data_IF_578900548140
#
_entry.id   IF_578900548140
#
_cell.length_a   1.000
_cell.length_b   1.000
_cell.length_c   1.000
_cell.angle_alpha   90.00
_cell.angle_beta   90.00
_cell.angle_gamma   90.00
#
_symmetry.space_group_name_H-M   'P 1'
#
loop_
_entity.id
_entity.type
_entity.pdbx_description
1 polymer ?
#
# COMPACT_ATOMS: atom_id res chain seq x y z
N UNK A 1 1.76 -3.44 18.01
CA UNK A 1 1.34 -2.44 17.34
C UNK A 1 2.05 -2.08 15.74
N UNK A 2 3.11 -2.40 15.97
CA UNK A 2 3.98 -2.81 14.31
C UNK A 2 4.89 -3.90 14.84
N UNK A 3 4.81 -4.55 13.12
CA UNK A 3 5.80 -5.72 13.01
C UNK A 3 6.84 -5.55 12.69
N UNK A 4 7.40 -4.05 11.94
CA UNK A 4 8.67 -4.16 11.58
C UNK A 4 8.66 -2.25 11.66
N UNK A 5 9.78 -1.53 12.10
CA UNK A 5 10.28 -0.31 11.81
C UNK A 5 11.56 -0.25 11.18
N UNK A 6 11.97 0.34 11.05
CA UNK A 6 13.06 0.73 9.94
C UNK A 6 13.16 2.00 9.84
N UNK A 7 14.65 2.44 10.28
CA UNK A 7 14.86 3.98 9.51
C UNK A 7 16.15 4.09 9.17
N UNK A 8 15.33 4.68 7.58
CA UNK A 8 16.26 4.52 6.57
C UNK A 8 17.34 5.65 6.54
N UNK A 9 18.58 5.51 6.93
CA UNK A 9 19.75 6.41 7.21
C UNK A 9 20.41 7.21 5.78
N UNK A 10 20.10 8.54 6.08
CA UNK A 10 20.09 9.92 5.00
C UNK A 10 20.11 11.03 5.99
N UNK A 11 19.75 12.45 5.11
CA UNK A 11 19.99 13.69 5.54
C UNK A 11 18.46 13.77 5.75
N UNK A 12 17.28 13.35 5.44
CA UNK A 12 15.92 13.57 5.58
C UNK A 12 15.14 12.73 6.63
N UNK A 13 15.86 12.15 7.72
CA UNK A 13 15.64 10.74 8.58
C UNK A 13 14.06 10.52 8.36
N UNK A 14 14.03 9.70 7.17
CA UNK A 14 13.17 8.79 7.09
C UNK A 14 12.73 7.63 7.75
N UNK A 15 11.47 7.75 8.43
CA UNK A 15 11.17 6.15 9.09
C UNK A 15 9.91 5.30 8.17
N UNK A 16 10.17 4.21 8.54
CA UNK A 16 8.88 3.06 7.77
C UNK A 16 8.30 2.32 8.93
N UNK A 17 7.33 2.11 8.62
CA UNK A 17 6.81 1.21 9.60
C UNK A 17 5.49 0.39 8.92
N UNK A 18 5.62 -0.93 9.51
CA UNK A 18 4.14 -1.79 9.45
C UNK A 18 3.65 -2.43 10.73
N UNK A 19 2.47 -2.33 10.61
CA UNK A 19 1.73 -2.32 11.67
C UNK A 19 1.18 -3.89 11.52
N UNK A 20 0.86 -4.18 12.98
CA UNK A 20 -0.02 -5.53 13.21
C UNK A 20 -1.33 -5.66 12.88
N UNK A 21 -1.90 -6.84 13.21
CA UNK A 21 -3.44 -7.27 13.55
C UNK A 21 -4.27 -6.57 14.39
N UNK A 22 -2.96 -6.24 15.55
CA UNK A 22 -4.10 -5.61 16.65
C UNK A 22 -4.70 -4.13 16.32
N UNK A 23 -3.93 -3.68 15.20
CA UNK A 23 -3.94 -1.80 15.27
C UNK A 23 -5.26 -2.14 13.73
N UNK A 24 -6.53 -1.98 14.38
CA UNK A 24 -7.63 -1.40 13.21
C UNK A 24 -7.68 -0.23 12.50
N UNK A 25 -7.19 -0.18 11.47
CA UNK A 25 -7.35 1.28 10.53
C UNK A 25 -8.39 0.98 9.38
N UNK A 26 -9.11 0.28 9.64
CA UNK A 26 -10.24 -0.30 8.68
C UNK A 26 -11.28 0.98 8.37
N UNK A 27 -11.76 1.23 7.38
CA UNK A 27 -12.83 2.37 7.55
C UNK A 27 -13.95 1.74 8.27
N UNK A 28 -14.69 2.87 9.12
CA UNK A 28 -16.35 2.32 9.06
C UNK A 28 -16.85 2.58 8.49
N UNK A 29 -17.92 1.53 8.52
CA UNK A 29 -19.17 1.43 7.64
C UNK A 29 -19.89 2.85 7.23
N UNK A 30 -20.20 2.84 5.75
CA UNK A 30 -21.22 4.27 5.53
C UNK A 30 -22.11 4.18 6.52
N UNK A 31 -22.31 5.62 7.06
CA UNK A 31 -23.53 5.46 7.63
C UNK A 31 -23.22 5.32 9.45
N UNK A 32 -22.09 4.32 9.78
CA UNK A 32 -21.39 4.41 11.04
C UNK A 32 -20.47 5.95 11.22
N UNK A 33 -21.00 6.99 11.56
CA UNK A 33 -20.26 8.05 12.01
C UNK A 33 -19.54 7.54 13.36
N UNK A 34 -18.23 7.36 13.50
CA UNK A 34 -17.47 7.31 14.50
C UNK A 34 -17.71 8.40 15.23
N UNK A 35 -17.38 8.44 16.81
CA UNK A 35 -17.90 9.52 17.64
C UNK A 35 -17.36 10.84 17.37
N UNK A 36 -16.71 11.10 16.21
CA UNK A 36 -16.13 12.80 15.47
C UNK A 36 -16.38 13.26 14.27
N UNK A 37 -17.12 14.19 14.34
CA UNK A 37 -17.69 15.04 13.29
C UNK A 37 -17.18 14.78 12.09
N UNK A 38 -17.82 15.27 10.44
CA UNK A 38 -17.13 14.95 9.28
C UNK A 38 -15.83 15.70 9.33
N UNK A 39 -14.72 14.92 8.98
CA UNK A 39 -13.21 14.86 8.84
C UNK A 39 -12.53 14.75 10.31
N UNK A 40 -13.38 14.55 11.08
CA UNK A 40 -12.69 13.68 12.30
C UNK A 40 -11.41 12.43 12.05
N UNK A 41 -10.64 12.49 12.35
CA UNK A 41 -9.87 11.28 12.66
C UNK A 41 -9.81 9.82 12.97
N UNK A 42 -10.23 8.70 12.89
CA UNK A 42 -10.19 7.53 13.51
C UNK A 42 -8.94 7.83 15.13
N UNK A 43 -9.54 7.22 15.88
CA UNK A 43 -8.75 7.39 17.27
C UNK A 43 -7.26 6.89 16.90
N UNK A 44 -7.33 5.49 16.41
CA UNK A 44 -6.16 5.17 15.69
C UNK A 44 -5.42 5.59 15.13
N UNK A 45 -5.65 6.59 14.19
CA UNK A 45 -5.17 7.39 13.13
C UNK A 45 -4.09 8.24 13.91
N UNK A 46 -4.98 8.98 14.82
CA UNK A 46 -4.46 9.72 15.58
C UNK A 46 -3.62 9.56 16.69
N UNK A 47 -3.59 7.88 17.30
CA UNK A 47 -2.92 7.27 17.95
C UNK A 47 -1.45 6.78 17.16
N UNK A 48 -1.96 6.62 15.82
CA UNK A 48 -0.67 6.60 15.29
C UNK A 48 0.48 7.57 14.54
N UNK A 49 -0.33 8.75 14.58
CA UNK A 49 0.16 9.87 14.34
C UNK A 49 1.14 10.35 15.56
N UNK A 50 0.48 10.32 16.75
CA UNK A 50 1.42 10.56 18.27
C UNK A 50 2.83 9.90 17.84
N UNK A 51 2.33 8.32 17.97
CA UNK A 51 3.52 7.61 17.22
C UNK A 51 4.46 7.98 16.66
N UNK A 52 4.10 8.51 15.87
CA UNK A 52 5.13 8.69 14.34
C UNK A 52 5.56 10.05 15.26
N UNK A 53 4.93 10.60 15.13
CA UNK A 53 5.59 12.12 15.78
C UNK A 53 4.95 12.85 14.04
N UNK A 54 4.26 12.66 13.62
CA UNK A 54 3.87 13.22 12.13
C UNK A 54 2.18 13.04 12.26
N UNK A 55 1.97 13.78 11.17
CA UNK A 55 0.57 13.82 10.57
C UNK A 55 0.20 12.86 9.35
N UNK A 56 -1.08 11.49 9.94
CA UNK A 56 -1.48 10.24 8.95
C UNK A 56 -2.13 11.25 7.91
N UNK A 57 -1.72 11.45 6.70
CA UNK A 57 -2.25 11.20 5.59
C UNK A 57 -3.04 9.87 4.94
N UNK A 58 -4.36 9.96 4.91
CA UNK A 58 -4.45 8.42 4.01
C UNK A 58 -5.36 8.59 2.63
N UNK A 59 -5.86 7.65 2.00
CA UNK A 59 -6.08 7.77 0.84
C UNK A 59 -7.47 7.11 0.51
N UNK A 60 -8.87 7.17 -0.03
CA UNK A 60 -9.68 6.12 -0.47
C UNK A 60 -9.09 5.22 -1.36
N UNK A 61 -8.60 4.18 -1.12
CA UNK A 61 -8.20 2.85 -2.03
C UNK A 61 -9.29 2.21 -2.99
N UNK A 62 -9.24 2.25 -4.39
CA UNK A 62 -10.39 1.76 -5.48
C UNK A 62 -9.47 0.70 -5.83
N UNK A 63 -8.41 0.18 -5.82
CA UNK A 63 -7.57 -0.85 -6.61
C UNK A 63 -7.39 -0.44 -7.78
N UNK A 64 -6.99 0.85 -8.07
CA UNK A 64 -6.41 1.51 -9.47
C UNK A 64 -4.66 1.76 -9.37
N UNK A 65 -4.55 2.70 -9.83
CA UNK A 65 -3.61 2.82 -10.74
C UNK A 65 -2.84 4.32 -10.19
N UNK A 66 -3.89 5.42 -9.34
CA UNK A 66 -4.08 6.29 -9.26
C UNK A 66 -3.12 6.99 -8.58
N UNK A 67 -1.81 7.88 -8.62
CA UNK A 67 -0.89 8.66 -7.43
C UNK A 67 -1.12 9.96 -7.32
N UNK A 68 -1.60 10.10 -5.70
CA UNK A 68 -1.77 11.36 -5.41
C UNK A 68 -0.31 12.00 -4.56
N UNK A 69 0.20 13.06 -5.09
CA UNK A 69 0.91 13.98 -4.71
C UNK A 69 0.82 14.66 -3.20
N UNK A 70 0.52 14.43 -2.39
CA UNK A 70 0.14 15.30 -0.95
C UNK A 70 1.52 16.16 -0.84
N UNK A 71 0.95 17.46 -1.06
CA UNK A 71 2.09 18.64 -1.16
C UNK A 71 0.90 19.54 0.68
N UNK A 72 2.05 20.78 0.80
CA UNK A 72 1.30 21.60 1.73
C UNK A 72 -0.31 22.48 0.97
N UNK A 73 -0.77 22.67 1.95
CA UNK A 73 -1.98 23.35 1.19
C UNK A 73 -1.65 24.37 0.47
N UNK A 74 -2.07 24.68 -0.57
CA UNK A 74 -2.02 25.50 -1.73
C UNK A 74 -2.27 26.77 -1.16
N UNK A 75 -2.41 27.70 0.02
CA UNK A 75 -3.34 28.96 -0.12
C UNK A 75 -3.54 30.05 -0.77
N UNK A 76 -4.55 29.56 -2.36
CA UNK A 76 -4.11 29.73 -3.10
C UNK A 76 -4.19 29.39 -4.59
N UNK A 77 -4.68 28.32 -5.02
CA UNK A 77 -4.91 27.35 -5.97
C UNK A 77 -4.65 28.28 -7.25
N UNK A 78 -3.28 27.82 -7.99
CA UNK A 78 -3.81 27.65 -9.49
C UNK A 78 -4.25 26.32 -9.96
N UNK A 79 -5.35 25.98 -10.24
CA UNK A 79 -5.19 24.28 -10.79
C UNK A 79 -4.66 24.09 -11.25
N UNK A 80 -4.39 22.43 -11.42
CA UNK A 80 -3.33 21.54 -12.52
C UNK A 80 -3.39 19.99 -11.83
N UNK A 81 -4.40 19.75 -11.75
CA UNK A 81 -4.43 18.07 -10.99
C UNK A 81 -5.10 17.87 -9.89
N UNK A 82 -6.06 18.48 -9.75
CA UNK A 82 -6.88 18.22 -8.31
C UNK A 82 -7.52 16.57 -9.02
N UNK A 83 -7.04 16.18 -7.87
CA UNK A 83 -7.63 14.35 -8.34
C UNK A 83 -8.42 15.14 -7.51
N UNK A 84 -9.56 14.65 -7.97
CA UNK A 84 -11.11 15.23 -6.94
C UNK A 84 -11.12 14.13 -5.33
N UNK A 85 -11.15 15.07 -4.64
CA UNK A 85 -11.57 14.68 -3.35
C UNK A 85 -12.78 14.73 -2.91
N UNK A 86 -12.40 13.10 -2.43
CA UNK A 86 -13.83 12.28 -2.23
C UNK A 86 -14.66 13.54 -1.10
N UNK A 87 -15.68 12.98 -0.63
CA UNK A 87 -16.60 13.71 0.32
C UNK A 87 -16.37 14.34 1.47
N UNK A 88 -14.89 13.59 1.91
CA UNK A 88 -14.50 14.26 2.98
C UNK A 88 -13.12 14.92 2.81
N UNK A 89 -12.69 15.57 2.09
CA UNK A 89 -11.64 15.94 1.55
C UNK A 89 -10.22 14.86 1.51
N UNK A 90 -10.73 13.41 1.18
CA UNK A 90 -9.45 12.42 1.27
C UNK A 90 -9.58 12.13 -0.46
N UNK A 91 -8.84 11.89 -0.79
CA UNK A 91 -7.89 11.66 -2.30
C UNK A 91 -8.42 10.17 -2.50
N UNK A 92 -8.96 10.20 -3.74
CA UNK A 92 -9.19 8.57 -4.48
C UNK A 92 -8.06 8.58 -5.13
N UNK A 93 -7.14 7.79 -4.76
CA UNK A 93 -5.83 6.96 -5.30
C UNK A 93 -5.21 5.57 -4.39
N UNK A 94 -4.56 5.05 -5.17
CA UNK A 94 -3.50 3.96 -4.66
C UNK A 94 -2.60 4.26 -4.36
N UNK A 95 -2.08 5.48 -4.27
CA UNK A 95 -0.35 5.63 -4.13
C UNK A 95 -0.18 6.92 -3.54
N UNK A 96 0.58 7.17 -2.51
CA UNK A 96 0.39 8.83 -1.95
C UNK A 96 1.80 9.08 -1.57
N UNK A 97 2.04 10.29 -2.44
CA UNK A 97 3.84 10.55 -2.57
C UNK A 97 3.88 11.69 -2.33
N UNK A 98 4.93 12.24 -1.27
CA UNK A 98 5.31 13.35 -0.60
C UNK A 98 6.72 13.62 -0.39
N UNK A 99 6.82 14.88 -0.51
CA UNK A 99 8.22 15.41 0.46
C UNK A 99 8.10 16.13 1.35
N UNK A 100 6.87 16.56 2.09
CA UNK A 100 6.76 17.64 2.66
C UNK A 100 6.92 16.57 4.48
N UNK A 101 7.98 17.43 5.03
CA UNK A 101 8.21 17.21 6.41
C UNK A 101 6.97 16.93 7.48
N UNK A 102 6.76 15.83 8.47
CA UNK A 102 5.91 15.79 9.42
C UNK A 102 5.14 14.90 9.00
N UNK A 103 4.87 14.35 7.61
CA UNK A 103 3.74 13.71 7.33
C UNK A 103 3.83 11.86 7.47
N UNK A 104 3.23 11.13 8.11
CA UNK A 104 2.99 10.04 7.63
C UNK A 104 2.18 9.52 6.41
N UNK A 105 2.46 9.24 5.49
CA UNK A 105 1.45 8.69 4.64
C UNK A 105 1.28 6.99 5.08
N UNK A 106 0.07 6.84 4.85
CA UNK A 106 -0.65 5.59 5.06
C UNK A 106 -1.52 4.53 4.07
N UNK A 107 -0.40 3.68 3.64
CA UNK A 107 -1.53 2.28 2.59
C UNK A 107 -2.04 1.43 3.41
N UNK A 108 -3.84 0.39 3.80
CA UNK A 108 -3.71 0.00 3.86
C UNK A 108 -3.90 -1.55 3.43
N UNK A 109 -3.63 -2.76 4.26
CA UNK A 109 -3.58 -3.86 3.38
C UNK A 109 -4.14 -4.90 4.20
N UNK A 110 -5.18 -5.73 3.73
CA UNK A 110 -5.45 -7.21 5.13
C UNK A 110 -4.82 -8.27 4.07
N UNK A 111 -5.22 -8.27 2.36
CA UNK A 111 -3.91 -9.21 1.12
C UNK A 111 -3.42 -8.93 0.28
N UNK A 112 -4.12 -7.73 0.26
CA UNK A 112 -2.96 -6.43 -1.05
C UNK A 112 -1.96 -6.30 -0.52
N UNK A 113 -1.06 -6.12 -1.60
CA UNK A 113 0.74 -5.81 -1.16
C UNK A 113 0.69 -4.36 -0.95
N UNK A 114 1.10 -4.21 0.53
CA UNK A 114 1.53 -2.75 0.95
C UNK A 114 3.23 -2.17 -0.15
N UNK A 115 3.15 -1.45 -0.45
CA UNK A 115 4.63 -1.03 -0.57
C UNK A 115 5.10 0.30 -0.34
N UNK A 116 6.27 0.48 0.36
CA UNK A 116 6.36 1.93 0.97
C UNK A 116 8.18 2.25 0.26
N UNK A 117 7.84 3.43 -0.49
CA UNK A 117 9.17 3.92 -0.87
C UNK A 117 10.01 5.17 -0.55
N UNK A 118 11.18 5.18 -0.50
CA UNK A 118 11.62 6.03 0.03
C UNK A 118 13.24 6.66 -0.53
N UNK A 119 12.93 8.00 -0.72
CA UNK A 119 14.57 8.19 -0.73
C UNK A 119 15.11 9.58 0.13
N UNK A 120 15.84 8.71 1.39
CA UNK A 120 16.38 9.68 2.49
C UNK A 120 17.04 10.96 2.49
N UNK A 121 17.89 10.59 0.95
CA UNK A 121 18.53 11.55 0.57
C UNK A 121 18.15 13.08 0.72
N UNK A 122 16.89 12.85 -0.44
CA UNK A 122 16.00 13.93 -1.18
C UNK A 122 14.89 14.19 0.09
N UNK A 123 14.41 13.24 1.08
CA UNK A 123 13.24 13.44 1.87
C UNK A 123 11.80 13.05 1.01
N UNK A 124 12.17 12.32 -0.28
CA UNK A 124 10.85 11.81 -0.79
C UNK A 124 10.34 10.60 -0.08
N UNK A 125 9.13 10.35 0.11
CA UNK A 125 8.75 9.43 0.74
C UNK A 125 7.05 9.17 -0.23
N UNK A 126 6.74 6.95 -0.68
CA UNK A 126 5.81 6.51 -0.82
C UNK A 126 5.10 5.93 0.00
N UNK A 127 3.82 5.99 -0.17
CA UNK A 127 2.75 4.83 0.33
C UNK A 127 1.95 4.05 -0.71
N UNK A 128 2.10 2.79 -1.70
CA UNK A 128 1.36 2.10 -2.07
C UNK A 128 0.37 1.27 -2.01
N UNK A 129 -1.09 1.17 -2.16
CA UNK A 129 -1.64 -0.19 -1.69
C UNK A 129 -1.76 -0.69 -3.55
N UNK A 130 -1.17 -1.73 -3.54
CA UNK A 130 -1.09 -2.91 -4.84
C UNK A 130 -2.19 -3.79 -4.48
N UNK A 131 -3.43 -3.55 -5.07
CA UNK A 131 -4.11 -4.30 -5.60
C UNK A 131 -3.97 -5.37 -6.76
N UNK A 132 -4.39 -6.12 -6.93
CA UNK A 132 -4.33 -7.66 -8.34
C UNK A 132 -4.53 -6.67 -9.33
N UNK A 133 -5.52 -5.21 -9.32
CA UNK A 133 -6.13 -4.80 -10.25
C UNK A 133 -4.67 -3.63 -10.67
N UNK A 134 -4.49 -3.19 -9.62
CA UNK A 134 -3.62 -2.02 -9.48
C UNK A 134 -2.04 -2.55 -9.73
N UNK A 135 -1.83 -3.50 -9.76
CA UNK A 135 -0.56 -4.15 -9.95
C UNK A 135 -0.78 -4.19 -11.47
N UNK A 136 -1.66 -4.84 -12.19
CA UNK A 136 -2.16 -5.13 -13.76
C UNK A 136 -1.76 -3.86 -14.61
N UNK A 137 -2.72 -2.42 -13.27
CA UNK A 137 -2.11 -1.15 -14.09
C UNK A 137 -0.99 -0.60 -13.86
N UNK A 138 -0.05 -1.04 -13.48
CA UNK A 138 1.04 -0.74 -12.38
C UNK A 138 1.66 0.47 -11.59
N UNK A 139 0.34 0.56 -10.56
CA UNK A 139 0.49 1.33 -9.75
C UNK A 139 2.11 1.49 -9.29
N UNK A 140 2.80 0.32 -8.85
CA UNK A 140 4.48 0.55 -8.10
C UNK A 140 4.96 1.36 -9.30
N UNK A 141 4.93 0.89 -10.55
CA UNK A 141 5.64 1.84 -11.44
C UNK A 141 5.30 3.05 -11.14
N UNK A 142 3.83 3.77 -11.36
CA UNK A 142 3.27 4.93 -11.39
C UNK A 142 3.96 5.92 -10.65
N UNK A 143 3.71 4.94 -8.77
CA UNK A 143 4.09 5.95 -7.68
C UNK A 143 6.27 6.11 -7.74
N UNK A 144 6.54 4.81 -8.38
CA UNK A 144 8.06 5.05 -8.37
C UNK A 144 8.39 6.18 -9.28
N UNK A 145 7.71 6.30 -10.30
CA UNK A 145 8.18 7.82 -11.29
C UNK A 145 7.35 9.01 -10.99
N UNK A 146 6.57 9.20 -10.07
CA UNK A 146 6.01 10.36 -8.97
C UNK A 146 7.24 10.85 -8.16
N UNK A 147 7.90 9.25 -7.36
CA UNK A 147 8.84 9.95 -6.45
C UNK A 147 10.33 10.24 -7.38
N UNK A 148 10.01 9.85 -8.07
CA UNK A 148 11.59 10.39 -9.18
C UNK A 148 10.88 11.92 -9.67
N UNK A 149 10.16 12.11 -9.81
CA UNK A 149 9.45 13.15 -10.20
C UNK A 149 9.63 14.55 -9.21
N UNK A 150 9.58 14.23 -7.75
CA UNK A 150 9.95 14.90 -6.89
C UNK A 150 11.36 14.67 -6.58
N UNK A 151 11.90 14.62 -7.45
CA UNK A 151 13.74 14.47 -7.11
C UNK A 151 14.33 13.28 -6.63
N UNK A 152 13.57 12.27 -6.50
CA UNK A 152 14.32 10.83 -5.65
C UNK A 152 15.09 10.13 -6.67
N UNK A 153 15.93 9.86 -6.60
CA UNK A 153 17.29 8.76 -6.81
C UNK A 153 17.57 7.99 -6.74
N UNK A 154 18.05 7.40 -5.24
CA UNK A 154 18.19 7.04 -4.12
C UNK A 154 17.14 6.37 -3.19
N UNK A 155 16.50 5.71 -4.38
CA UNK A 155 15.31 4.87 -3.88
C UNK A 155 15.25 3.78 -3.16
N UNK A 156 14.60 3.41 -2.07
CA UNK A 156 14.60 2.02 -0.79
C UNK A 156 13.22 1.74 -1.44
N UNK A 157 13.02 0.48 -1.35
CA UNK A 157 11.38 0.13 -1.22
C UNK A 157 11.72 -1.15 -0.34
N UNK A 158 10.08 -1.40 0.38
CA UNK A 158 9.77 -2.52 1.07
C UNK A 158 8.29 -2.42 0.69
N UNK A 159 8.23 -3.95 0.88
CA UNK A 159 7.02 -4.95 0.14
C UNK A 159 6.33 -5.66 1.87
N UNK A 160 5.51 -4.90 2.41
CA UNK A 160 4.89 -5.40 3.68
C UNK A 160 4.28 -6.81 3.41
N UNK A 161 3.73 -7.21 4.82
CA UNK A 161 2.69 -8.37 4.85
C UNK A 161 1.56 -8.27 3.98
N UNK A 162 1.35 -9.30 3.40
CA UNK A 162 0.07 -9.63 2.40
C UNK A 162 -0.10 -10.95 2.07
N UNK A 163 -1.11 -11.64 1.55
CA UNK A 163 -1.29 -12.73 1.09
C UNK A 163 -0.11 -13.49 0.40
N UNK A 164 0.05 -14.92 0.41
CA UNK A 164 1.34 -15.30 -0.47
C UNK A 164 0.58 -16.29 -1.59
N UNK A 165 1.21 -15.84 -2.58
CA UNK A 165 0.98 -17.27 -3.53
C UNK A 165 0.56 -18.53 -3.77
N UNK A 166 0.58 -19.05 -2.04
CA UNK A 166 0.04 -20.14 -1.97
C UNK A 166 -0.79 -20.37 -1.44
N UNK A 167 -1.82 -19.36 -0.65
CA UNK A 167 -3.14 -19.09 -0.34
C UNK A 167 -4.17 -18.26 -1.02
N UNK A 168 -3.53 -17.41 -2.33
CA UNK A 168 -4.24 -16.39 -2.84
C UNK A 168 -4.83 -17.44 -4.22
N UNK A 169 -5.82 -18.01 -3.91
CA UNK A 169 -6.49 -18.55 -4.91
C UNK A 169 -7.49 -18.21 -5.47
N UNK A 170 -7.45 -18.36 -6.88
CA UNK A 170 -8.52 -17.25 -8.24
C UNK A 170 -8.93 -18.41 -9.00
N UNK A 171 -9.94 -17.72 -9.36
CA UNK A 171 -10.22 -18.65 -10.86
C UNK A 171 -9.60 -18.46 -12.12
N UNK A 172 -8.97 -20.11 -12.60
CA UNK A 172 -8.10 -20.06 -13.87
C UNK A 172 -8.09 -18.85 -14.31
N UNK A 173 -9.04 -18.86 -15.56
CA UNK A 173 -9.19 -17.43 -16.01
C UNK A 173 -8.44 -16.30 -16.01
N UNK A 174 -8.84 -16.51 -14.47
CA UNK A 174 -8.27 -14.84 -13.40
C UNK A 174 -6.77 -14.76 -13.66
N UNK A 175 -6.63 -16.02 -13.66
CA UNK A 175 -4.96 -16.18 -12.95
C UNK A 175 -4.36 -16.21 -14.79
N UNK A 176 -4.99 -16.18 -15.53
CA UNK A 176 -4.06 -16.76 -16.73
C UNK A 176 -3.93 -14.78 -17.36
N UNK A 177 -5.13 -14.77 -16.84
CA UNK A 177 -5.59 -13.13 -17.67
C UNK A 177 -4.32 -11.95 -16.85
N UNK A 178 -4.14 -12.23 -15.88
CA UNK A 178 -3.19 -11.67 -14.65
C UNK A 178 -1.72 -11.88 -14.78
N UNK A 179 -1.46 -13.14 -15.25
CA UNK A 179 -0.16 -13.31 -15.85
C UNK A 179 0.32 -13.15 -16.75
N UNK A 180 -0.94 -13.03 -17.50
CA UNK A 180 -0.60 -12.37 -19.23
C UNK A 180 0.05 -10.94 -19.00
N UNK A 181 -0.25 -10.34 -18.38
CA UNK A 181 -0.22 -8.92 -18.29
C UNK A 181 1.52 -8.28 -17.59
N UNK A 182 1.74 -9.44 -16.15
CA UNK A 182 2.30 -9.61 -15.33
C UNK A 182 3.07 -11.61 -14.62
N UNK A 183 3.87 -11.15 -15.82
CA UNK A 183 4.12 -12.92 -15.74
C UNK A 183 4.56 -13.48 -14.02
N UNK A 184 5.33 -12.68 -13.42
CA UNK A 184 5.63 -12.91 -12.31
C UNK A 184 4.79 -13.10 -11.06
N UNK A 185 2.88 -12.84 -11.14
CA UNK A 185 2.46 -13.11 -10.80
C UNK A 185 1.79 -14.72 -10.25
N UNK A 186 2.08 -15.10 -11.35
CA UNK A 186 1.60 -16.77 -11.65
C UNK A 186 1.69 -17.71 -10.79
N UNK A 187 0.78 -18.60 -9.88
CA UNK A 187 1.21 -19.26 -9.07
C UNK A 187 0.22 -20.66 -9.02
N UNK A 188 0.49 -21.46 -7.57
CA UNK A 188 -0.40 -22.48 -7.18
C UNK A 188 -0.42 -22.40 -5.92
N UNK A 189 -1.80 -22.59 -5.35
CA UNK A 189 -1.62 -22.68 -3.90
C UNK A 189 -1.31 -24.16 -3.44
N UNK A 190 -0.70 -24.07 -2.32
CA UNK A 190 -0.31 -25.43 -1.39
C UNK A 190 -1.03 -26.87 -1.75
N UNK A 191 -2.47 -26.26 -2.03
CA UNK A 191 -3.28 -27.65 -2.72
C UNK A 191 -3.81 -27.39 -4.24
N UNK A 192 -2.81 -27.35 -5.00
CA UNK A 192 -3.20 -27.54 -6.35
C UNK A 192 -4.22 -27.00 -7.35
N UNK A 193 -4.53 -25.92 -6.31
CA UNK A 193 -5.52 -25.03 -7.63
C UNK A 193 -4.69 -23.54 -7.96
N UNK A 194 -5.49 -23.22 -9.18
CA UNK A 194 -4.71 -21.60 -9.53
C UNK A 194 -4.50 -20.88 -8.12
N UNK A 195 -3.43 -19.96 -8.39
CA UNK A 195 -3.49 -18.82 -7.58
C UNK A 195 -2.71 -17.71 -8.20
N UNK A 196 -2.44 -16.51 -7.25
CA UNK A 196 -1.52 -15.24 -8.02
C UNK A 196 -0.60 -15.07 -6.67
N UNK A 197 0.73 -14.79 -7.08
CA UNK A 197 1.38 -14.31 -5.82
C UNK A 197 2.06 -12.92 -6.97
N UNK A 198 1.38 -11.70 -6.19
CA UNK A 198 1.26 -10.01 -6.46
C UNK A 198 2.54 -9.51 -5.14
N UNK A 199 3.10 -10.10 -5.05
CA UNK A 199 4.62 -9.66 -4.28
C UNK A 199 5.81 -10.00 -5.22
N UNK A 200 6.03 -10.85 -5.62
CA UNK A 200 7.54 -11.00 -6.75
C UNK A 200 7.29 -9.27 -7.58
N UNK A 201 6.29 -9.19 -8.18
CA UNK A 201 5.46 -8.26 -8.96
C UNK A 201 5.90 -6.83 -8.17
N UNK A 202 5.10 -6.91 -7.20
CA UNK A 202 6.11 -5.63 -6.91
C UNK A 202 7.04 -5.33 -6.42
N UNK A 203 8.00 -6.48 -5.95
CA UNK A 203 8.81 -5.77 -6.09
C UNK A 203 10.02 -5.95 -6.64
N UNK A 204 9.79 -6.50 -8.07
CA UNK A 204 10.26 -5.91 -9.30
C UNK A 204 9.94 -4.96 -9.80
N UNK A 205 8.85 -4.68 -10.02
CA UNK A 205 8.42 -2.89 -10.26
C UNK A 205 9.16 -2.02 -9.70
N UNK A 206 9.03 -2.01 -7.92
CA UNK A 206 10.29 -1.33 -6.76
C UNK A 206 11.44 -1.50 -7.70
N UNK A 207 12.41 -2.54 -7.56
CA UNK A 207 13.30 -2.67 -7.69
C UNK A 207 14.37 -2.45 -9.44
N UNK A 208 13.13 -2.36 -10.38
CA UNK A 208 13.83 -2.15 -11.47
C UNK A 208 13.98 -0.50 -11.84
N UNK A 209 13.31 0.06 -11.06
CA UNK A 209 13.60 1.94 -10.42
C UNK A 209 14.35 2.05 -9.37
N UNK A 210 14.89 0.82 -8.54
CA UNK A 210 15.25 1.21 -7.33
C UNK A 210 16.84 0.94 -7.33
N UNK A 211 18.31 1.60 -7.56
CA UNK A 211 19.78 1.26 -7.87
C UNK A 211 19.93 0.78 -6.64
N UNK A 212 18.81 0.67 -5.39
CA UNK A 212 19.82 0.06 -3.96
C UNK A 212 18.47 -0.42 -3.06
N UNK A 213 17.78 -2.05 -3.83
CA UNK A 213 16.84 -2.70 -2.99
C UNK A 213 17.62 -3.07 -1.83
N UNK A 214 16.87 -2.69 -0.87
CA UNK A 214 17.24 -3.35 0.72
C UNK A 214 16.70 -4.83 0.56
N UNK A 215 17.39 -6.19 1.24
CA UNK A 215 17.09 -7.27 1.16
C UNK A 215 15.66 -7.52 1.48
N UNK A 216 14.92 -8.28 0.96
CA UNK A 216 13.49 -8.38 1.51
C UNK A 216 13.66 -9.33 3.28
N UNK A 217 12.93 -8.21 3.93
CA UNK A 217 13.35 -8.68 5.37
C UNK A 217 12.64 -10.18 5.30
N UNK A 218 13.30 -10.78 6.04
CA UNK A 218 12.98 -12.56 6.10
C UNK A 218 11.76 -12.81 7.16
N UNK A 219 11.49 -11.51 7.68
CA UNK A 219 10.37 -11.29 8.61
C UNK A 219 8.98 -11.30 7.62
N UNK A 220 8.87 -11.10 6.73
CA UNK A 220 7.59 -11.12 5.72
C UNK A 220 7.64 -12.37 5.18
N UNK A 221 8.03 -13.48 6.07
CA UNK A 221 7.63 -14.69 6.21
C UNK A 221 6.39 -14.37 6.44
N UNK A 222 5.24 -14.19 6.34
CA UNK A 222 3.98 -14.80 7.06
C UNK A 222 3.99 -15.70 7.83
N UNK A 223 3.43 -15.57 8.77
CA UNK A 223 3.48 -16.53 10.27
C UNK A 223 1.50 -16.74 9.56
N UNK A 224 1.46 -17.25 8.53
CA UNK A 224 0.13 -18.22 7.75
C UNK A 224 0.35 -19.38 9.05
N UNK A 225 -0.57 -18.91 10.09
CA UNK A 225 -0.95 -19.91 10.83
C UNK A 225 -2.50 -20.90 9.92
N UNK A 226 -1.81 -21.20 9.13
CA UNK A 226 -2.61 -22.60 8.55
C UNK A 226 -3.20 -22.43 7.18
N UNK A 227 -2.59 -22.23 6.07
CA UNK A 227 -3.27 -22.61 5.05
C UNK A 227 -3.98 -23.84 4.84
N UNK A 228 -5.16 -23.85 5.49
CA UNK A 228 -5.80 -25.04 5.11
C UNK A 228 -6.92 -24.85 4.65
N UNK A 229 -8.12 -25.94 3.58
CA UNK A 229 -8.93 -25.94 2.39
C UNK A 229 -10.34 -25.32 3.35
N UNK A 230 -10.12 -25.31 4.56
CA UNK A 230 -11.51 -25.28 5.72
C UNK A 230 -11.28 -23.74 6.24
N UNK A 231 -10.64 -22.98 6.21
CA UNK A 231 -10.94 -22.05 6.99
C UNK A 231 -11.04 -19.77 6.05
N UNK A 232 -10.55 -20.49 4.95
CA UNK A 232 -10.54 -18.89 4.12
C UNK A 232 -11.19 -18.38 3.40
N UNK A 233 -11.43 -19.33 2.63
CA UNK A 233 -12.48 -19.69 1.61
C UNK A 233 -14.25 -19.07 1.34
N UNK A 234 -14.65 -19.82 2.66
CA UNK A 234 -16.22 -20.06 2.86
C UNK A 234 -16.53 -18.56 3.08
N UNK A 235 -15.79 -17.60 4.03
CA UNK A 235 -16.96 -16.54 4.25
C UNK A 235 -16.06 -15.21 3.33
N UNK A 236 -15.62 -15.28 2.05
CA UNK A 236 -14.87 -15.09 1.65
C UNK A 236 -15.62 -14.58 -0.34
N UNK A 237 -16.28 -15.93 -0.25
CA UNK A 237 -16.82 -15.97 -1.91
C UNK A 237 -17.96 -14.91 -2.03
N UNK A 238 -18.38 -14.35 -1.40
CA UNK A 238 -19.67 -13.30 -1.18
C UNK A 238 -19.30 -12.16 -1.25
N UNK A 239 -18.24 -11.70 -0.91
CA UNK A 239 -17.48 -10.07 -1.01
C UNK A 239 -17.07 -9.62 -2.29
N UNK A 240 -16.88 -10.67 -3.32
CA UNK A 240 -16.02 -10.31 -4.40
C UNK A 240 -17.44 -10.62 -5.59
N UNK A 241 -17.88 -11.12 -5.45
CA UNK A 241 -19.38 -11.05 -6.96
C UNK A 241 -20.30 -9.33 -6.92
N UNK A 242 -19.62 -8.68 -6.83
CA UNK A 242 -20.14 -7.13 -6.71
C UNK A 242 -19.18 -6.42 -7.53
#
# INVERSE_FOLDING_TARGET
MFVHTESAAGAAGVQVAFTDATVDVAEPAPGLTGTGGPGSLHPTLLALGRQCGAEVVRMRQVHGSTVHVVGPAVTGAVAGAAAESGPEGVPEADALVTRQAGVALMARAADCVPVLLADPEVGVIGAVHAGRKGVVEGVVTAAVEQVRALGGQALHAWVGPHVCGRCYEVPAPMRDAVAAVVPETWSETSWGTPALDLGPACWLSSSAAACAATPRSDSARSRTRGCGPSGATARRRDAWAR
#
